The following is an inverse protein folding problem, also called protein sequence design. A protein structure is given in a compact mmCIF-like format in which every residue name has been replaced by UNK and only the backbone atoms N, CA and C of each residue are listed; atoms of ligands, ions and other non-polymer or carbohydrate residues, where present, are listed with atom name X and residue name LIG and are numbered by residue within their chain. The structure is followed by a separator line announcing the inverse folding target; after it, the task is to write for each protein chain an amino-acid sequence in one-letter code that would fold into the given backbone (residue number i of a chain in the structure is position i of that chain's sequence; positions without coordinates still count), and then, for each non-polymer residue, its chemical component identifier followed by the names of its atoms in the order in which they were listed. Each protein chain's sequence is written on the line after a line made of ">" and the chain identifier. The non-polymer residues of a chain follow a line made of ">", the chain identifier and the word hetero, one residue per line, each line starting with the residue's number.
data_IF_063160651153
#
_entry.id   IF_063160651153
#
_cell.length_a   1.000
_cell.length_b   1.000
_cell.length_c   1.000
_cell.angle_alpha   90.00
_cell.angle_beta   90.00
_cell.angle_gamma   90.00
#
_symmetry.space_group_name_H-M   'P 1'
#
loop_
_entity.id
_entity.type
_entity.pdbx_description
1 polymer ?
#
# COMPACT_ATOMS: atom_id res chain seq x y z
N UNK A 1 40.26 -22.31 -6.44
CA UNK A 1 39.44 -23.26 -5.83
C UNK A 1 39.14 -23.22 -4.33
N UNK A 2 38.27 -23.37 -3.63
CA UNK A 2 36.81 -22.73 -3.89
C UNK A 2 35.83 -21.81 -2.82
N UNK A 3 34.92 -21.37 -3.28
CA UNK A 3 34.08 -20.94 -2.05
C UNK A 3 33.85 -20.56 -1.11
N UNK A 4 33.56 -19.51 -0.54
CA UNK A 4 33.05 -19.66 0.90
C UNK A 4 32.20 -18.23 0.86
N UNK A 5 30.68 -18.55 0.96
CA UNK A 5 30.11 -17.73 0.72
C UNK A 5 29.69 -17.07 2.20
N UNK A 6 29.16 -15.68 1.90
CA UNK A 6 28.81 -15.00 2.73
C UNK A 6 27.74 -15.01 3.57
N UNK A 7 27.99 -14.97 4.77
CA UNK A 7 26.62 -15.18 5.70
C UNK A 7 26.39 -13.50 6.12
N UNK A 8 25.44 -13.30 4.55
CA UNK A 8 24.23 -12.04 4.81
C UNK A 8 23.34 -12.32 5.97
N UNK A 9 23.48 -11.77 7.29
CA UNK A 9 22.95 -12.31 8.34
C UNK A 9 21.05 -12.28 7.83
N UNK A 10 20.12 -13.05 8.38
CA UNK A 10 19.01 -12.56 8.29
C UNK A 10 18.63 -10.86 8.49
N UNK A 11 17.89 -10.01 7.90
CA UNK A 11 17.19 -8.93 8.06
C UNK A 11 15.96 -9.04 7.68
N UNK A 12 15.10 -10.30 8.63
CA UNK A 12 14.01 -10.33 8.39
C UNK A 12 13.04 -8.96 9.43
N UNK A 13 13.48 -7.76 8.99
CA UNK A 13 13.13 -6.78 9.69
C UNK A 13 12.14 -6.73 8.57
N UNK A 14 10.54 -6.31 9.03
CA UNK A 14 9.42 -6.16 8.44
C UNK A 14 10.23 -5.18 7.19
N UNK A 15 9.78 -5.46 6.01
CA UNK A 15 9.93 -4.48 4.84
C UNK A 15 8.92 -3.45 5.11
N UNK A 16 8.99 -2.09 5.81
CA UNK A 16 7.69 -1.33 5.31
C UNK A 16 7.27 -1.19 4.33
N UNK A 17 6.13 -1.89 3.83
CA UNK A 17 5.11 -1.78 2.50
C UNK A 17 5.20 -0.29 2.17
N UNK A 18 5.75 -0.46 1.19
CA UNK A 18 5.83 1.11 0.35
C UNK A 18 4.71 0.83 -0.80
N UNK A 19 3.59 1.92 -0.83
CA UNK A 19 3.07 1.99 -1.93
C UNK A 19 2.40 3.05 -1.73
N UNK A 20 2.07 3.66 -3.39
CA UNK A 20 1.80 5.07 -3.75
C UNK A 20 0.46 5.28 -3.80
N UNK A 21 -0.84 6.14 -3.76
CA UNK A 21 -2.02 6.15 -3.76
C UNK A 21 -2.25 7.46 -5.11
N UNK A 22 -2.32 6.97 -6.36
CA UNK A 22 -2.77 7.61 -7.66
C UNK A 22 -4.35 7.91 -7.40
N UNK A 23 -4.69 9.33 -7.22
CA UNK A 23 -5.91 9.78 -7.29
C UNK A 23 -5.79 11.36 -7.21
N UNK A 24 -6.94 11.47 -7.58
CA UNK A 24 -7.63 13.28 -7.61
C UNK A 24 -7.89 13.50 -6.39
N UNK A 25 -7.54 15.07 -5.75
CA UNK A 25 -7.65 15.75 -4.68
C UNK A 25 -9.20 15.59 -3.70
N UNK A 26 -10.15 15.13 -4.87
CA UNK A 26 -11.66 14.85 -4.46
C UNK A 26 -11.66 13.61 -3.94
N UNK A 27 -11.36 12.56 -4.41
CA UNK A 27 -11.57 11.42 -4.44
C UNK A 27 -10.82 11.26 -3.11
N UNK A 28 -9.26 11.99 -3.06
CA UNK A 28 -8.47 11.77 -1.57
C UNK A 28 -9.21 11.93 -0.36
N UNK A 29 -10.10 13.48 -0.57
CA UNK A 29 -10.74 13.78 0.61
C UNK A 29 -11.76 13.00 0.96
N UNK A 30 -12.57 12.39 0.47
CA UNK A 30 -13.89 11.48 0.37
C UNK A 30 -13.32 10.43 0.77
N UNK A 31 -12.28 9.71 0.70
CA UNK A 31 -11.77 8.31 0.87
C UNK A 31 -11.25 8.64 2.58
N UNK A 32 -10.63 10.12 2.78
CA UNK A 32 -10.30 10.31 3.97
C UNK A 32 -11.21 10.52 5.32
N UNK A 33 -12.73 11.38 4.26
CA UNK A 33 -14.07 11.46 5.17
C UNK A 33 -14.68 10.80 5.45
N UNK A 34 -14.51 8.68 5.25
CA UNK A 34 -15.36 7.96 5.29
C UNK A 34 -16.31 8.11 3.92
N UNK A 35 -16.06 8.80 3.26
CA UNK A 35 -17.50 9.08 2.14
C UNK A 35 -17.31 8.32 1.03
N UNK A 36 -16.31 7.97 0.36
CA UNK A 36 -15.67 6.76 -0.70
C UNK A 36 -15.61 5.60 0.16
N UNK A 37 -16.24 4.36 -0.17
CA UNK A 37 -15.28 2.65 0.07
C UNK A 37 -14.04 2.60 -0.95
N UNK A 38 -13.26 2.85 0.23
CA UNK A 38 -11.88 2.26 -0.77
C UNK A 38 -12.03 1.12 -1.60
N UNK A 39 -12.24 0.00 -1.61
CA UNK A 39 -12.67 -1.20 -2.55
C UNK A 39 -13.28 -0.91 -3.99
N UNK A 40 -14.41 0.00 -3.90
CA UNK A 40 -15.19 0.66 -4.84
C UNK A 40 -14.79 1.65 -5.63
N UNK A 41 -13.95 2.21 -5.08
CA UNK A 41 -12.53 3.79 -5.59
C UNK A 41 -11.32 2.84 -6.18
N UNK A 42 -11.43 2.12 -6.34
CA UNK A 42 -9.92 0.94 -6.69
C UNK A 42 -11.28 0.53 -8.14
N UNK A 43 -12.11 -0.04 -7.79
CA UNK A 43 -13.07 -1.00 -8.77
C UNK A 43 -12.84 0.18 -10.18
N UNK A 44 -13.90 1.27 -9.64
CA UNK A 44 -14.35 2.42 -10.35
C UNK A 44 -12.82 3.03 -11.28
N UNK A 45 -11.94 3.11 -10.72
CA UNK A 45 -10.31 3.73 -11.07
C UNK A 45 -10.10 4.73 -10.95
N UNK A 46 -10.90 5.21 -10.20
CA UNK A 46 -10.86 6.48 -9.37
C UNK A 46 -9.74 6.47 -8.37
N UNK A 47 -8.93 5.20 -7.52
CA UNK A 47 -7.42 4.72 -7.45
C UNK A 47 -7.21 4.01 -7.57
N UNK A 48 -6.04 4.40 -7.95
CA UNK A 48 -5.03 3.39 -8.45
C UNK A 48 -4.05 3.39 -7.13
N UNK A 49 -3.35 1.93 -7.01
CA UNK A 49 -1.94 1.75 -5.91
C UNK A 49 -0.94 1.17 -6.94
N UNK A 50 0.17 1.38 -6.56
CA UNK A 50 1.71 1.46 -7.00
C UNK A 50 2.16 1.14 -6.06
N UNK A 51 2.74 -0.17 -5.87
CA UNK A 51 3.80 -0.75 -5.11
C UNK A 51 2.97 -2.35 -4.21
N UNK A 52 2.77 -2.02 -3.32
CA UNK A 52 2.21 -3.02 -2.46
C UNK A 52 0.62 -3.02 -3.00
N UNK A 53 0.55 -4.76 -2.72
CA UNK A 53 -1.09 -4.79 -2.61
C UNK A 53 -2.30 -3.77 -2.61
N UNK A 54 -3.50 -4.32 -3.07
CA UNK A 54 -4.59 -3.30 -2.42
C UNK A 54 -4.78 -3.58 -0.78
N UNK A 55 -4.42 -4.62 0.10
CA UNK A 55 -4.90 -4.87 0.89
C UNK A 55 -4.02 -4.31 2.11
N UNK A 56 -3.26 -3.99 1.62
CA UNK A 56 -2.06 -3.06 2.68
C UNK A 56 -3.17 -1.41 2.17
N UNK A 57 -3.31 -1.00 0.79
CA UNK A 57 -4.34 0.59 1.13
C UNK A 57 -5.67 0.09 1.68
N UNK A 58 -6.19 -0.96 1.67
CA UNK A 58 -7.10 -1.15 2.78
C UNK A 58 -7.14 -1.37 4.43
N UNK A 59 -6.33 -2.13 4.72
CA UNK A 59 -5.91 -1.65 6.11
C UNK A 59 -5.41 -0.29 6.59
N UNK A 60 -4.79 0.42 5.65
CA UNK A 60 -3.92 2.03 5.89
C UNK A 60 -5.49 2.70 6.12
N UNK A 61 -6.65 2.71 5.24
CA UNK A 61 -7.39 3.16 5.22
C UNK A 61 -9.03 2.89 6.35
N UNK A 62 -8.69 1.61 7.03
CA UNK A 62 -9.46 1.94 8.79
C UNK A 62 -9.15 2.69 9.62
N UNK A 63 -7.91 2.89 9.55
CA UNK A 63 -7.06 4.18 10.47
C UNK A 63 -8.18 5.09 10.46
N UNK A 64 -8.94 5.20 9.13
CA UNK A 64 -9.41 7.07 9.22
C UNK A 64 -10.53 6.61 8.93
N UNK A 65 -11.65 5.60 9.69
CA UNK A 65 -13.19 5.27 9.75
C UNK A 65 -13.36 6.10 11.24
#
# INVERSE_FOLDING_TARGET
>A
MPRGASPIADRSGSRSQVFTIVTDSLSMKNLVLGKLNPEEAIASGDVEIVGAGPEEFFGFMELFR
#
